data_IF_565723891388
#
_entry.id   IF_565723891388
#
_cell.length_a   1.000
_cell.length_b   1.000
_cell.length_c   1.000
_cell.angle_alpha   90.00
_cell.angle_beta   90.00
_cell.angle_gamma   90.00
#
_symmetry.space_group_name_H-M   'P 1'
#
loop_
_entity.id
_entity.type
_entity.pdbx_description
1 polymer ?
#
# COMPACT_ATOMS: atom_id res chain seq x y z
N UNK A 1 14.07 27.10 -15.31
CA UNK A 1 14.97 26.65 -14.59
C UNK A 1 14.55 24.72 -15.00
N UNK A 2 15.90 24.29 -15.19
CA UNK A 2 15.93 23.10 -15.88
C UNK A 2 15.57 21.80 -14.87
N UNK A 3 15.15 21.23 -14.65
CA UNK A 3 14.42 19.87 -13.78
C UNK A 3 15.01 18.84 -14.35
N UNK A 4 15.96 18.69 -13.42
CA UNK A 4 16.83 17.23 -13.29
C UNK A 4 16.28 16.66 -12.58
N UNK A 5 15.37 15.64 -13.52
CA UNK A 5 14.58 14.55 -12.33
C UNK A 5 16.20 13.56 -12.42
N UNK A 6 16.49 12.89 -11.27
CA UNK A 6 16.58 11.84 -11.13
C UNK A 6 16.51 10.87 -11.63
N UNK A 7 16.64 9.61 -12.44
CA UNK A 7 16.38 8.79 -12.59
C UNK A 7 16.29 7.61 -12.05
N UNK A 8 14.83 8.23 -10.65
CA UNK A 8 14.67 7.03 -10.15
C UNK A 8 13.57 5.91 -10.78
N UNK A 9 13.81 4.41 -11.05
CA UNK A 9 13.43 3.77 -12.15
C UNK A 9 11.54 3.91 -11.26
N UNK A 10 10.47 4.85 -12.07
CA UNK A 10 8.92 4.55 -11.79
C UNK A 10 9.02 4.04 -12.08
N UNK A 11 7.62 3.23 -11.37
CA UNK A 11 7.13 2.19 -11.31
C UNK A 11 5.52 2.96 -11.87
N UNK A 12 5.29 3.32 -13.15
CA UNK A 12 4.44 3.56 -13.84
C UNK A 12 3.97 5.38 -13.26
N UNK A 13 2.87 5.85 -14.16
CA UNK A 13 2.42 7.16 -14.09
C UNK A 13 2.05 7.34 -12.20
N UNK A 14 1.23 6.85 -11.98
CA UNK A 14 0.84 7.37 -10.76
C UNK A 14 2.38 7.40 -9.67
N UNK A 15 3.24 6.78 -9.44
CA UNK A 15 4.36 7.18 -8.88
C UNK A 15 5.24 8.68 -9.36
N UNK A 16 5.06 9.07 -10.65
CA UNK A 16 5.45 9.74 -11.27
C UNK A 16 5.09 11.25 -10.53
N UNK A 17 3.45 10.79 -10.74
CA UNK A 17 2.39 12.24 -9.90
C UNK A 17 2.42 12.58 -8.71
N UNK A 18 2.90 11.03 -7.69
CA UNK A 18 3.11 11.39 -6.31
C UNK A 18 4.54 11.99 -5.92
N UNK A 19 5.64 11.74 -6.99
CA UNK A 19 6.57 12.33 -7.01
C UNK A 19 7.05 14.39 -6.82
N UNK A 20 5.88 14.18 -8.06
CA UNK A 20 5.39 15.86 -8.41
C UNK A 20 4.68 16.28 -7.65
N UNK A 21 3.78 15.55 -6.60
CA UNK A 21 2.84 16.54 -5.78
C UNK A 21 3.27 16.45 -4.66
N UNK A 22 4.23 15.67 -4.04
CA UNK A 22 5.32 15.62 -2.89
C UNK A 22 6.28 16.43 -3.01
N UNK A 23 7.16 17.09 -4.01
CA UNK A 23 8.04 17.78 -4.29
C UNK A 23 7.31 19.28 -3.85
N UNK A 24 6.41 19.56 -4.35
CA UNK A 24 5.81 20.85 -4.65
C UNK A 24 4.70 20.95 -3.28
N UNK A 25 4.54 19.81 -2.28
CA UNK A 25 4.63 19.83 -1.11
C UNK A 25 2.48 19.96 -1.12
N UNK A 26 1.80 19.32 -1.70
CA UNK A 26 0.40 19.48 -2.52
C UNK A 26 -0.07 18.72 -1.55
N UNK A 27 -1.18 18.54 -1.80
CA UNK A 27 -2.34 17.64 -1.05
C UNK A 27 -2.79 17.20 -2.66
N UNK A 28 -3.38 15.65 -2.32
CA UNK A 28 -3.83 15.02 -3.54
C UNK A 28 -5.21 16.19 -4.02
N UNK A 29 -5.60 16.75 -4.98
CA UNK A 29 -6.83 17.39 -5.47
C UNK A 29 -6.91 17.68 -6.66
N UNK A 30 -7.97 18.59 -7.44
CA UNK A 30 -7.83 18.60 -8.56
C UNK A 30 -6.74 19.70 -8.95
N UNK A 31 -6.44 20.80 -8.36
CA UNK A 31 -6.13 22.38 -8.61
C UNK A 31 -4.01 21.62 -8.34
N UNK A 32 -3.77 20.71 -7.12
CA UNK A 32 -2.73 20.39 -7.36
C UNK A 32 -2.35 19.63 -8.63
N UNK A 33 -2.98 18.24 -9.12
CA UNK A 33 -3.06 18.07 -10.74
C UNK A 33 -3.03 18.88 -11.47
N UNK A 34 -4.23 20.25 -11.99
CA UNK A 34 -3.34 21.29 -12.75
C UNK A 34 -1.67 21.56 -12.50
N UNK A 35 -1.67 21.76 -11.41
CA UNK A 35 0.15 22.38 -11.45
C UNK A 35 0.98 21.41 -12.18
N UNK A 36 0.82 20.22 -11.33
CA UNK A 36 2.01 19.14 -11.92
C UNK A 36 1.68 18.58 -13.25
N UNK A 37 0.76 18.88 -14.06
CA UNK A 37 0.26 18.31 -15.55
C UNK A 37 1.64 18.36 -16.50
N UNK A 38 2.12 20.08 -16.36
CA UNK A 38 3.30 20.12 -16.96
C UNK A 38 4.69 19.20 -16.99
N UNK A 39 4.30 19.28 -15.65
CA UNK A 39 6.15 18.00 -15.75
C UNK A 39 5.72 17.01 -15.57
N UNK A 40 4.46 16.05 -15.34
CA UNK A 40 4.23 14.89 -15.67
C UNK A 40 4.21 14.84 -17.63
N UNK A 41 3.76 15.94 -18.41
CA UNK A 41 3.86 15.92 -19.86
C UNK A 41 5.12 16.14 -20.68
N UNK A 42 6.33 16.71 -19.63
CA UNK A 42 7.67 16.67 -20.16
C UNK A 42 8.56 15.81 -19.48
N UNK A 43 8.09 14.62 -18.51
CA UNK A 43 8.73 13.37 -18.26
C UNK A 43 8.45 12.50 -19.13
N UNK A 44 6.77 12.52 -20.26
CA UNK A 44 6.43 11.61 -21.11
C UNK A 44 7.44 12.07 -22.16
N UNK A 45 7.94 13.16 -22.58
CA UNK A 45 8.21 13.59 -23.36
C UNK A 45 10.08 13.05 -23.84
N UNK A 46 10.20 13.02 -22.76
CA UNK A 46 11.83 12.89 -22.37
C UNK A 46 11.69 11.47 -22.25
N UNK A 47 11.52 10.70 -21.18
CA UNK A 47 11.48 9.52 -20.81
C UNK A 47 11.08 8.55 -22.04
N UNK A 48 11.91 7.67 -22.53
CA UNK A 48 11.40 6.56 -23.86
C UNK A 48 10.21 5.41 -22.63
N UNK A 49 9.27 6.38 -22.65
CA UNK A 49 8.15 4.76 -21.99
C UNK A 49 7.93 3.46 -22.75
N UNK A 50 7.85 2.47 -21.89
CA UNK A 50 8.47 0.99 -22.42
C UNK A 50 6.75 0.74 -23.26
N UNK A 51 6.95 0.12 -23.89
CA UNK A 51 5.23 0.05 -24.99
C UNK A 51 4.02 -0.65 -24.18
N UNK A 52 4.59 -1.17 -23.24
CA UNK A 52 4.03 -2.25 -22.10
C UNK A 52 3.04 -0.90 -21.35
N UNK A 53 3.54 -0.19 -20.98
CA UNK A 53 3.19 0.73 -20.21
C UNK A 53 2.49 2.39 -20.84
N UNK A 54 2.82 2.39 -22.03
CA UNK A 54 2.14 3.26 -22.50
C UNK A 54 0.72 3.75 -22.51
N UNK A 55 0.08 2.82 -22.69
CA UNK A 55 -1.40 2.92 -22.22
C UNK A 55 -1.90 3.61 -20.91
N UNK A 56 -1.66 3.31 -20.38
CA UNK A 56 -1.52 3.43 -18.48
C UNK A 56 -0.93 5.29 -18.62
N UNK A 57 -0.06 5.59 -19.17
CA UNK A 57 0.39 7.21 -19.46
C UNK A 57 -0.35 7.76 -20.08
N UNK A 58 -0.86 7.31 -21.39
CA UNK A 58 -2.06 7.87 -22.29
C UNK A 58 -3.00 8.16 -21.51
N UNK A 59 -3.56 7.17 -20.15
CA UNK A 59 -5.48 7.12 -19.62
C UNK A 59 -4.98 8.19 -18.82
N UNK A 60 -3.80 8.39 -18.16
CA UNK A 60 -3.80 9.57 -17.11
C UNK A 60 -3.36 10.81 -17.44
N UNK A 61 -2.19 10.93 -18.55
CA UNK A 61 -2.49 11.93 -19.29
C UNK A 61 -3.75 12.76 -20.07
N UNK A 62 -4.54 11.99 -20.97
CA UNK A 62 -5.68 12.36 -21.02
C UNK A 62 -6.56 13.24 -20.08
N UNK A 63 -6.56 12.18 -18.58
CA UNK A 63 -7.26 12.93 -17.67
C UNK A 63 -6.95 14.34 -16.82
N UNK A 64 -5.17 14.27 -16.99
CA UNK A 64 -4.31 15.79 -16.97
C UNK A 64 -4.76 16.68 -17.89
N UNK A 65 -4.82 16.42 -19.14
CA UNK A 65 -4.99 17.88 -19.98
C UNK A 65 -6.67 18.10 -19.67
N UNK A 66 -8.05 17.14 -19.73
CA UNK A 66 -9.04 17.81 -18.94
C UNK A 66 -9.10 18.85 -17.98
N UNK A 67 -8.53 18.00 -16.29
CA UNK A 67 -8.29 19.02 -15.63
C UNK A 67 -7.67 20.44 -15.92
N UNK A 68 -6.52 20.31 -16.67
CA UNK A 68 -5.88 21.71 -16.79
C UNK A 68 -6.39 22.49 -17.55
N UNK A 69 -7.17 21.77 -18.66
CA UNK A 69 -8.34 22.63 -19.49
C UNK A 69 -9.47 23.83 -18.74
N UNK A 70 -9.77 22.95 -18.03
CA UNK A 70 -10.68 23.43 -16.94
C UNK A 70 -10.03 24.32 -16.38
N UNK A 71 -9.01 24.33 -15.66
CA UNK A 71 -8.12 24.73 -14.95
C UNK A 71 -7.94 26.26 -15.52
N UNK A 72 -7.28 26.41 -16.77
CA UNK A 72 -7.34 27.22 -17.68
C UNK A 72 -8.47 28.30 -18.50
N UNK A 73 -9.55 27.49 -18.36
CA UNK A 73 -11.14 28.27 -18.98
C UNK A 73 -11.63 28.55 -18.62
N UNK A 74 -12.06 30.01 -18.33
CA UNK A 74 -13.49 29.89 -17.81
C UNK A 74 -14.63 29.83 -17.99
N UNK A 75 -15.45 28.70 -17.97
CA UNK A 75 -16.55 28.73 -18.33
C UNK A 75 -16.54 27.46 -18.96
N UNK A 76 -15.46 26.07 -18.85
CA UNK A 76 -15.16 25.01 -19.57
C UNK A 76 -16.67 24.33 -18.95
N UNK A 77 -17.30 23.57 -19.27
CA UNK A 77 -18.18 22.65 -18.75
C UNK A 77 -17.50 21.35 -19.10
N UNK A 78 -17.37 20.18 -18.05
CA UNK A 78 -16.90 18.91 -18.00
C UNK A 78 -18.23 18.51 -18.15
N UNK A 79 -18.67 17.07 -18.65
CA UNK A 79 -19.38 15.81 -18.34
C UNK A 79 -19.13 15.59 -17.03
N UNK A 80 -20.55 14.16 -16.86
CA UNK A 80 -20.73 13.69 -15.49
C UNK A 80 -19.21 12.58 -15.50
N UNK A 81 -19.19 12.42 -16.80
CA UNK A 81 -18.21 11.31 -16.99
C UNK A 81 -16.81 11.71 -16.97
N UNK A 82 -16.19 12.85 -17.49
CA UNK A 82 -15.64 13.39 -17.21
C UNK A 82 -14.90 13.74 -15.73
N UNK A 83 -16.08 14.48 -15.29
CA UNK A 83 -15.76 14.54 -13.46
C UNK A 83 -15.37 13.38 -12.50
N UNK A 84 -16.18 12.12 -12.98
CA UNK A 84 -16.10 11.03 -12.41
C UNK A 84 -14.70 10.47 -12.79
N UNK A 85 -14.21 10.76 -13.90
CA UNK A 85 -12.95 10.20 -14.07
C UNK A 85 -11.78 11.05 -13.26
N UNK A 86 -11.91 12.11 -13.18
CA UNK A 86 -11.00 13.45 -12.73
C UNK A 86 -10.76 13.08 -11.06
N UNK A 87 -12.03 12.35 -10.05
CA UNK A 87 -12.36 11.93 -9.29
C UNK A 87 -11.62 10.58 -8.89
N UNK A 88 -12.07 9.62 -9.87
CA UNK A 88 -10.89 8.38 -9.82
C UNK A 88 -9.77 8.52 -9.88
N UNK A 89 -9.31 9.35 -10.47
CA UNK A 89 -8.03 9.82 -10.33
C UNK A 89 -7.44 10.12 -9.25
N UNK A 90 -7.79 11.13 -8.62
CA UNK A 90 -7.90 10.92 -6.95
C UNK A 90 -7.74 9.93 -6.40
N UNK A 91 -8.95 9.46 -6.37
CA UNK A 91 -9.29 8.05 -5.10
C UNK A 91 -7.40 7.07 -5.20
N UNK A 92 -7.52 6.86 -6.99
CA UNK A 92 -6.38 5.90 -7.35
C UNK A 92 -4.99 6.56 -6.49
N UNK A 93 -5.37 7.94 -6.79
CA UNK A 93 -3.77 8.75 -6.29
C UNK A 93 -3.45 8.48 -4.43
N UNK A 94 -4.27 8.70 -4.13
CA UNK A 94 -4.72 7.94 -2.42
C UNK A 94 -4.48 6.97 -2.21
N UNK A 95 -4.74 5.79 -2.66
CA UNK A 95 -4.90 4.70 -2.51
C UNK A 95 -3.31 4.00 -2.54
N UNK A 96 -2.78 4.41 -3.59
CA UNK A 96 -1.64 4.34 -4.21
C UNK A 96 -0.67 4.69 -3.65
N UNK A 97 -0.85 6.35 -2.60
CA UNK A 97 0.21 6.51 -1.53
C UNK A 97 0.43 6.27 -0.47
N UNK A 98 -1.14 5.36 0.04
CA UNK A 98 -0.97 4.30 1.59
C UNK A 98 -0.54 3.22 0.84
N UNK A 99 -0.31 2.49 -0.22
CA UNK A 99 -0.10 1.62 0.02
C UNK A 99 1.74 1.62 -0.20
N UNK A 100 2.27 2.53 -1.06
CA UNK A 100 3.61 2.79 -1.16
C UNK A 100 3.80 3.13 0.06
N UNK A 101 3.63 3.47 1.29
CA UNK A 101 4.08 3.75 2.56
C UNK A 101 4.18 2.45 3.14
N UNK A 102 2.86 2.05 2.86
CA UNK A 102 2.78 0.12 3.52
C UNK A 102 4.06 -0.38 3.29
N UNK A 103 4.50 -0.30 1.87
CA UNK A 103 5.42 -1.13 1.26
C UNK A 103 6.91 -1.11 1.67
N UNK A 104 6.91 0.52 1.72
CA UNK A 104 8.32 1.15 2.45
C UNK A 104 8.10 -0.28 3.74
N UNK A 105 7.23 0.50 4.62
CA UNK A 105 7.56 -0.24 6.21
C UNK A 105 7.89 -1.50 5.93
N UNK A 106 6.91 -2.33 5.07
CA UNK A 106 7.40 -3.45 5.02
C UNK A 106 8.94 -4.41 4.43
N UNK A 107 9.55 -3.70 3.11
CA UNK A 107 10.80 -3.33 2.70
C UNK A 107 11.78 -3.26 4.14
N UNK A 108 11.10 -1.88 4.94
CA UNK A 108 12.01 -2.05 6.26
C UNK A 108 12.31 -3.09 6.92
N UNK A 109 11.16 -3.77 7.36
CA UNK A 109 11.27 -4.97 8.39
C UNK A 109 11.74 -6.10 7.36
N UNK A 110 11.44 -6.23 6.33
CA UNK A 110 12.29 -7.53 5.55
C UNK A 110 13.46 -7.19 5.87
N UNK A 111 14.00 -6.24 5.61
CA UNK A 111 15.70 -6.02 5.57
C UNK A 111 16.41 -6.36 7.21
N UNK A 112 15.26 -6.01 7.99
CA UNK A 112 15.74 -6.35 9.44
C UNK A 112 15.98 -8.02 9.81
N UNK A 113 15.64 -8.66 8.87
CA UNK A 113 15.55 -10.24 8.79
C UNK A 113 13.98 -10.71 9.78
N UNK A 114 13.43 -9.24 9.98
CA UNK A 114 12.41 -9.60 10.92
C UNK A 114 11.19 -10.73 9.68
N UNK A 115 10.95 -12.56 9.70
CA UNK A 115 10.51 -13.22 8.94
C UNK A 115 9.27 -13.65 9.85
N UNK A 116 8.95 -13.74 11.16
CA UNK A 116 8.10 -14.46 12.05
C UNK A 116 7.22 -13.31 12.80
N UNK A 117 6.14 -12.98 12.77
CA UNK A 117 5.09 -12.33 13.54
C UNK A 117 3.82 -12.75 13.94
N UNK A 118 4.55 -13.21 15.45
CA UNK A 118 3.39 -13.73 15.90
C UNK A 118 2.13 -12.84 16.65
N UNK A 119 1.17 -13.69 16.94
CA UNK A 119 -0.05 -12.72 17.54
C UNK A 119 -0.27 -13.82 18.59
N UNK A 120 -0.91 -12.62 19.55
CA UNK A 120 -1.51 -13.58 20.78
C UNK A 120 -2.47 -14.47 20.40
N UNK A 121 -2.53 -15.71 20.81
CA UNK A 121 -3.46 -16.50 20.30
C UNK A 121 -4.30 -16.14 21.24
N UNK A 122 -5.87 -15.89 21.17
CA UNK A 122 -7.16 -16.40 21.72
C UNK A 122 -6.79 -15.11 22.87
N UNK A 123 -6.26 -13.77 22.43
CA UNK A 123 -6.21 -12.81 24.05
C UNK A 123 -7.72 -12.94 24.59
N UNK A 124 -8.77 -12.99 23.80
CA UNK A 124 -10.08 -12.86 24.17
C UNK A 124 -10.84 -13.88 25.13
N UNK A 125 -10.08 -14.82 24.98
CA UNK A 125 -10.61 -16.19 24.61
C UNK A 125 -9.64 -17.07 26.43
N UNK A 126 -10.90 -16.75 27.26
CA UNK A 126 -10.12 -17.64 28.59
C UNK A 126 -9.89 -19.12 28.45
N UNK A 127 -8.75 -20.15 28.00
CA UNK A 127 -8.52 -21.16 27.85
C UNK A 127 -10.19 -22.19 28.79
N UNK A 128 -10.93 -22.40 28.08
CA UNK A 128 -11.51 -23.19 28.65
C UNK A 128 -10.81 -24.44 28.59
N UNK A 129 -10.48 -25.31 29.91
CA UNK A 129 -9.98 -26.25 30.09
C UNK A 129 -10.94 -27.69 29.84
N UNK A 130 -10.86 -28.09 28.51
CA UNK A 130 -12.12 -29.58 28.21
C UNK A 130 -11.29 -30.83 28.72
N UNK A 131 -12.30 -31.24 29.40
CA UNK A 131 -11.63 -33.01 29.80
C UNK A 131 -11.86 -33.69 27.98
N UNK A 132 -10.87 -34.39 27.85
CA UNK A 132 -11.26 -35.35 27.03
C UNK A 132 -12.26 -36.21 27.43
N UNK A 133 -13.38 -36.30 26.43
CA UNK A 133 -14.43 -37.52 27.70
C UNK A 133 -14.05 -38.77 26.89
N UNK A 134 -13.13 -39.21 26.92
CA UNK A 134 -12.40 -40.60 26.69
C UNK A 134 -11.57 -41.25 28.07
N UNK A 135 -11.04 -39.64 28.87
CA UNK A 135 -10.65 -39.59 30.22
C UNK A 135 -11.25 -40.89 31.38
N UNK A 136 -10.82 -41.68 31.82
CA UNK A 136 -11.01 -42.48 32.65
C UNK A 136 -10.35 -42.33 34.13
N UNK A 137 -10.29 -42.38 35.34
CA UNK A 137 -10.08 -42.52 36.79
C UNK A 137 -8.44 -43.60 36.23
N UNK A 138 -8.55 -44.23 35.44
CA UNK A 138 -7.73 -45.52 36.04
C UNK A 138 -6.30 -44.61 34.70
N UNK A 139 -6.81 -43.61 33.55
CA UNK A 139 -5.92 -43.64 32.86
C UNK A 139 -5.22 -42.18 33.61
N UNK A 140 -5.65 -41.19 34.90
CA UNK A 140 -5.48 -40.14 35.79
C UNK A 140 -4.56 -41.38 36.61
N UNK A 141 -4.31 -42.37 37.46
CA UNK A 141 -3.64 -42.88 38.22
C UNK A 141 -2.82 -43.16 37.35
N UNK A 142 -2.48 -43.83 36.21
CA UNK A 142 -1.28 -44.53 35.32
C UNK A 142 -0.53 -42.98 35.17
N UNK A 143 -1.42 -42.01 34.59
CA UNK A 143 -0.22 -41.10 34.56
C UNK A 143 0.46 -40.61 36.03
N UNK A 144 -0.55 -40.17 36.97
CA UNK A 144 0.22 -39.81 37.75
C UNK A 144 1.23 -41.44 38.62
N UNK A 145 1.14 -42.47 38.75
CA UNK A 145 2.24 -43.42 38.82
C UNK A 145 3.54 -43.37 37.93
N UNK A 146 3.07 -43.09 36.51
CA UNK A 146 4.29 -42.62 35.55
C UNK A 146 5.28 -41.45 36.33
N UNK A 147 4.49 -40.19 36.11
CA UNK A 147 5.37 -39.02 36.83
C UNK A 147 6.00 -39.48 38.11
N UNK A 148 5.42 -39.73 39.19
CA UNK A 148 5.94 -39.95 40.31
C UNK A 148 7.61 -41.04 40.31
N UNK A 149 7.01 -42.32 39.10
CA UNK A 149 8.37 -42.67 38.88
C UNK A 149 9.37 -42.19 38.20
N UNK A 150 9.33 -40.82 37.76
CA UNK A 150 10.40 -40.28 36.64
C UNK A 150 10.98 -38.97 37.56
N UNK A 151 10.58 -39.04 39.15
CA UNK A 151 11.03 -38.00 39.94
C UNK A 151 12.08 -38.86 40.75
N UNK A 152 13.54 -37.95 40.25
CA UNK A 152 14.64 -38.51 40.92
C UNK A 152 14.71 -38.57 42.77
N UNK A 153 15.09 -39.42 43.20
CA UNK A 153 15.18 -39.37 44.61
C UNK A 153 16.19 -38.66 44.92
N UNK A 154 16.10 -37.52 45.66
CA UNK A 154 17.10 -36.64 45.85
C UNK A 154 17.56 -37.84 47.34
N UNK A 155 19.34 -38.20 47.27
CA UNK A 155 19.73 -38.66 48.09
C UNK A 155 19.67 -37.52 49.28
#
# INVERSE_FOLDING_TARGET
>A
MTYTLKTAQFEGPFDILLDLIEREKLSINEIALAQVADGFFQYIKIEAVAHEEFAAFLVVASTLMLIKSRSLLPGFHITKEEEKSIKELEERLEIYKRIRAFAALLGERARRGERMFSRPAFAEERPAFMLPPTLSLDDLKKALVQVLARIPKSD
#
